data_IF_323075525198
#
_entry.id   IF_323075525198
#
_cell.length_a   1.000
_cell.length_b   1.000
_cell.length_c   1.000
_cell.angle_alpha   90.00
_cell.angle_beta   90.00
_cell.angle_gamma   90.00
#
_symmetry.space_group_name_H-M   'P 1'
#
loop_
_entity.id
_entity.type
_entity.pdbx_description
1 polymer ?
#
# COMPACT_ATOMS: atom_id res chain seq x y z
N UNK A 1 4.17 -2.00 -24.24
CA UNK A 1 4.70 -2.25 -22.74
C UNK A 1 4.07 -0.65 -21.95
N UNK A 2 3.18 -1.04 -21.17
CA UNK A 2 1.93 -0.58 -20.13
C UNK A 2 3.04 0.63 -19.31
N UNK A 3 3.50 1.96 -19.43
CA UNK A 3 3.94 2.63 -18.58
C UNK A 3 2.98 2.98 -17.24
N UNK A 4 2.65 2.49 -16.71
CA UNK A 4 2.08 2.43 -15.21
C UNK A 4 2.63 3.12 -13.87
N UNK A 5 3.99 3.76 -14.68
CA UNK A 5 4.74 4.11 -13.44
C UNK A 5 4.08 5.85 -12.79
N UNK A 6 3.92 6.59 -13.47
CA UNK A 6 3.79 7.82 -13.10
C UNK A 6 2.84 8.43 -12.28
N UNK A 7 1.92 7.71 -11.38
CA UNK A 7 1.38 7.66 -9.77
C UNK A 7 1.97 7.04 -8.74
N UNK A 8 3.23 6.73 -8.97
CA UNK A 8 3.58 6.00 -8.29
C UNK A 8 4.86 6.99 -7.27
N UNK A 9 4.88 8.37 -8.13
CA UNK A 9 6.47 8.65 -7.52
C UNK A 9 6.12 9.32 -5.90
N UNK A 10 4.90 9.79 -5.60
CA UNK A 10 4.05 9.94 -4.25
C UNK A 10 4.17 9.37 -3.17
N UNK A 11 4.19 7.70 -3.85
CA UNK A 11 4.37 7.23 -2.35
C UNK A 11 5.47 6.11 -2.09
N UNK A 12 6.83 7.08 -1.93
CA UNK A 12 7.96 6.92 -1.25
C UNK A 12 7.72 5.60 0.03
N UNK A 13 8.59 4.92 0.37
CA UNK A 13 8.85 4.18 1.48
C UNK A 13 8.18 5.00 2.97
N UNK A 14 9.30 6.17 3.27
CA UNK A 14 8.73 7.10 4.14
C UNK A 14 7.61 7.73 4.20
N UNK A 15 6.67 7.98 2.94
CA UNK A 15 5.46 8.63 2.60
C UNK A 15 4.56 7.40 3.25
N UNK A 16 4.65 6.11 3.08
CA UNK A 16 3.84 4.85 3.40
C UNK A 16 4.06 4.64 4.91
N UNK A 17 5.38 4.20 5.24
CA UNK A 17 5.42 4.07 6.85
C UNK A 17 4.45 5.44 7.28
N UNK A 18 5.03 6.79 7.33
CA UNK A 18 4.36 8.09 7.79
C UNK A 18 2.72 7.11 7.61
N UNK A 19 1.67 7.27 6.62
CA UNK A 19 0.72 6.38 6.36
C UNK A 19 0.36 5.41 7.27
N UNK A 20 1.12 4.40 7.43
CA UNK A 20 1.00 3.02 7.70
C UNK A 20 1.28 3.23 9.91
N UNK A 21 2.11 4.76 10.04
CA UNK A 21 2.27 4.95 11.59
C UNK A 21 1.08 6.40 12.01
N UNK A 22 0.56 6.71 11.47
CA UNK A 22 -1.15 8.00 11.69
C UNK A 22 -2.17 6.79 12.25
N UNK A 23 -2.19 5.75 11.44
CA UNK A 23 -3.72 5.20 12.38
C UNK A 23 -4.42 6.05 11.86
N UNK A 24 -4.67 6.57 10.69
CA UNK A 24 -6.08 7.59 10.31
C UNK A 24 -6.98 7.07 9.35
N UNK A 25 -8.39 7.26 9.37
CA UNK A 25 -8.58 5.72 8.26
C UNK A 25 -8.58 7.11 7.05
N UNK A 26 -8.74 8.22 6.68
CA UNK A 26 -8.81 9.14 5.77
C UNK A 26 -7.49 9.00 4.48
N UNK A 27 -6.24 8.65 5.78
CA UNK A 27 -4.93 9.34 4.82
C UNK A 27 -4.55 7.80 4.33
N UNK A 28 -5.21 6.53 4.40
CA UNK A 28 -5.09 5.84 4.36
C UNK A 28 -5.69 5.42 2.61
N UNK A 29 -6.95 6.09 2.22
CA UNK A 29 -7.80 6.14 1.21
C UNK A 29 -6.69 5.90 -0.53
N UNK A 30 -5.85 7.16 0.08
CA UNK A 30 -5.38 6.98 -0.97
C UNK A 30 -4.62 5.61 -1.42
N UNK A 31 -3.59 4.77 -0.20
CA UNK A 31 -2.74 4.18 -0.57
C UNK A 31 -3.29 2.71 -0.81
N UNK A 32 -5.00 2.74 -0.27
CA UNK A 32 -5.29 1.34 -0.14
C UNK A 32 -6.17 1.32 -2.30
N UNK A 33 -6.16 2.55 -2.34
CA UNK A 33 -6.85 2.90 -3.97
C UNK A 33 -5.67 2.40 -4.76
N UNK A 34 -4.58 3.45 -4.26
CA UNK A 34 -3.44 2.38 -5.23
C UNK A 34 -3.41 1.14 -5.11
N UNK A 35 -3.62 0.48 -4.05
CA UNK A 35 -3.10 -1.17 -4.28
C UNK A 35 -3.98 -1.95 -4.88
N UNK A 36 -5.41 -1.07 -4.28
CA UNK A 36 -6.46 -2.00 -5.73
C UNK A 36 -6.35 -2.25 -6.72
N UNK A 37 -6.01 -0.74 -7.47
CA UNK A 37 -5.57 -0.41 -9.05
C UNK A 37 -4.39 -1.07 -9.53
N UNK A 38 -3.42 -1.93 -8.05
CA UNK A 38 -2.24 -2.41 -9.03
C UNK A 38 -1.89 -3.41 -8.01
N UNK A 39 -2.45 -4.06 -7.70
CA UNK A 39 -2.48 -5.35 -6.78
C UNK A 39 -0.90 -6.15 -6.08
N UNK A 40 -0.36 -5.92 -7.52
CA UNK A 40 1.32 -6.46 -7.82
C UNK A 40 2.31 -5.60 -8.11
N UNK A 41 2.29 -4.30 -8.11
CA UNK A 41 2.57 -3.13 -8.28
C UNK A 41 3.99 -2.54 -7.42
N UNK A 42 4.42 -1.79 -7.61
CA UNK A 42 5.49 -1.30 -6.53
C UNK A 42 5.16 -0.67 -5.12
N UNK A 43 3.95 -0.14 -5.43
CA UNK A 43 3.05 0.70 -4.07
C UNK A 43 2.77 -0.82 -3.23
N UNK A 44 1.75 -1.88 -3.50
CA UNK A 44 1.55 -2.98 -3.15
C UNK A 44 2.69 -3.73 -2.68
N UNK A 45 3.76 -4.08 -3.11
CA UNK A 45 5.09 -4.58 -2.76
C UNK A 45 6.00 -3.74 -1.85
N UNK A 46 5.90 -2.49 -1.72
CA UNK A 46 6.45 -2.13 -0.66
C UNK A 46 5.83 -1.65 0.47
N UNK A 47 4.24 -1.65 0.40
CA UNK A 47 3.13 -1.68 1.62
C UNK A 47 3.71 -3.48 2.07
N UNK A 48 3.46 -4.31 1.24
CA UNK A 48 3.60 -5.27 2.02
C UNK A 48 4.72 -5.94 2.95
N UNK A 49 6.62 -5.22 2.01
CA UNK A 49 7.05 -5.33 3.28
C UNK A 49 7.67 -4.78 4.09
N UNK A 50 6.64 -3.20 4.10
CA UNK A 50 6.71 -3.13 5.75
C UNK A 50 5.93 -3.53 6.65
N UNK A 51 4.60 -3.73 6.25
CA UNK A 51 3.75 -4.58 7.22
C UNK A 51 4.35 -6.02 7.40
N UNK A 52 5.23 -6.64 7.16
CA UNK A 52 6.01 -7.64 7.82
C UNK A 52 7.23 -7.22 8.53
N UNK A 53 7.20 -6.24 8.62
CA UNK A 53 8.38 -5.40 10.07
C UNK A 53 7.42 -5.58 11.43
N UNK A 54 7.99 -5.67 12.36
CA UNK A 54 7.44 -5.75 13.68
C UNK A 54 7.17 -4.43 14.38
N UNK A 55 7.22 -3.43 13.52
CA UNK A 55 7.22 -2.00 14.07
C UNK A 55 5.85 -1.66 13.69
N UNK A 56 5.38 -2.09 12.63
CA UNK A 56 4.10 -1.66 11.78
C UNK A 56 2.78 -3.07 11.95
N UNK A 57 2.33 -2.64 13.07
CA UNK A 57 1.26 -4.09 13.41
C UNK A 57 0.04 -3.31 12.70
N UNK A 58 -0.25 -3.25 11.15
CA UNK A 58 -1.12 -3.16 10.76
C UNK A 58 -1.72 -3.84 9.89
N UNK A 59 -2.37 -5.15 10.88
CA UNK A 59 -3.57 -6.06 10.50
C UNK A 59 -4.64 -5.45 9.42
N UNK A 60 -4.72 -4.25 8.59
CA UNK A 60 -5.52 -4.35 8.28
C UNK A 60 -5.03 -4.08 6.65
N UNK A 61 -3.67 -3.57 6.58
CA UNK A 61 -3.22 -3.23 4.92
C UNK A 61 -2.78 -4.56 4.76
N UNK A 62 -2.48 -5.81 5.45
CA UNK A 62 -2.73 -7.03 5.03
C UNK A 62 -3.98 -7.53 4.45
N UNK A 63 -5.08 -7.37 5.02
CA UNK A 63 -6.06 -7.87 4.49
C UNK A 63 -6.32 -6.77 3.24
N UNK A 64 -6.31 -5.91 3.20
CA UNK A 64 -6.34 -5.06 1.58
C UNK A 64 -5.56 -5.52 0.93
N UNK A 65 -4.59 -5.87 1.29
CA UNK A 65 -3.78 -6.75 -0.05
C UNK A 65 -4.06 -7.81 -0.53
N UNK A 66 -4.74 -9.00 0.33
CA UNK A 66 -5.02 -10.63 -0.10
C UNK A 66 -6.26 -9.97 -0.62
N UNK A 67 -7.44 -8.98 -0.31
CA UNK A 67 -8.54 -8.95 -0.78
C UNK A 67 -8.47 -8.31 -2.73
N UNK A 68 -7.18 -7.18 -2.50
CA UNK A 68 -7.22 -6.45 -3.57
C UNK A 68 -6.10 -8.02 -4.54
N UNK A 69 -5.83 -8.82 -4.50
CA UNK A 69 -4.78 -9.96 -4.95
C UNK A 69 -6.33 -11.09 -5.28
N UNK A 70 -6.75 -11.20 -4.00
CA UNK A 70 -8.42 -12.23 -4.67
C UNK A 70 -9.35 -11.75 -5.79
N UNK A 71 -9.63 -10.42 -5.97
CA UNK A 71 -10.44 -9.69 -6.58
C UNK A 71 -9.78 -9.68 -8.34
N UNK A 72 -8.36 -9.83 -8.85
CA UNK A 72 -8.04 -9.43 -10.44
C UNK A 72 -7.96 -11.29 -10.85
#
# INVERSE_FOLDING_TARGET
MKHRHLTHEKFTIAAIEDILARGQAPDWVPLITAIRNDPYGEVAEKTLALCERPLYGAPVFRRVLASARQMQ
#
